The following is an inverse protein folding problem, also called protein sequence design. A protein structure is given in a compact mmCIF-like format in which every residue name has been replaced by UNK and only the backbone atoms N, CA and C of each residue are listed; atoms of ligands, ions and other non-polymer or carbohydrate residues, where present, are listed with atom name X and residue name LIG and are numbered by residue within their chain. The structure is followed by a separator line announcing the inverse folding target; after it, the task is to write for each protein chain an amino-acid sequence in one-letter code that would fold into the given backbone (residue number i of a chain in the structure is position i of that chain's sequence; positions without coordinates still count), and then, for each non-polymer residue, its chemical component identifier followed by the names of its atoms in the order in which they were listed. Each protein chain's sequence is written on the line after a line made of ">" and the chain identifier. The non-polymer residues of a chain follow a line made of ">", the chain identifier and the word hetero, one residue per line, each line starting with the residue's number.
data_IF_877102963131
#
_entry.id   IF_877102963131
#
_cell.length_a   1.000
_cell.length_b   1.000
_cell.length_c   1.000
_cell.angle_alpha   90.00
_cell.angle_beta   90.00
_cell.angle_gamma   90.00
#
_symmetry.space_group_name_H-M   'P 1'
#
loop_
_entity.id
_entity.type
_entity.pdbx_description
1 polymer ?
#
# COMPACT_ATOMS: atom_id res chain seq x y z
N UNK A 1 1.00 -10.59 -24.59
CA UNK A 1 2.26 -9.69 -24.03
C UNK A 1 3.16 -10.19 -23.69
N UNK A 2 4.56 -10.26 -24.31
CA UNK A 2 5.91 -10.94 -23.44
C UNK A 2 6.40 -10.30 -22.26
N UNK A 3 6.64 -10.96 -21.34
CA UNK A 3 7.23 -10.79 -19.67
C UNK A 3 8.76 -9.92 -19.91
N UNK A 4 9.53 -10.25 -21.51
CA UNK A 4 10.31 -8.88 -21.15
C UNK A 4 9.74 -7.47 -21.08
N UNK A 5 8.86 -7.86 -22.12
CA UNK A 5 8.11 -6.34 -22.64
C UNK A 5 7.51 -5.34 -21.30
N UNK A 6 6.96 -6.14 -20.25
CA UNK A 6 6.24 -6.26 -19.23
C UNK A 6 7.26 -5.32 -18.04
N UNK A 7 8.30 -5.18 -17.89
CA UNK A 7 9.87 -4.72 -16.81
C UNK A 7 10.76 -4.48 -17.21
N UNK A 8 10.36 -3.63 -19.05
CA UNK A 8 11.33 -2.78 -19.51
C UNK A 8 11.86 -1.42 -18.61
N UNK A 9 13.37 -1.50 -18.22
CA UNK A 9 13.46 0.02 -17.21
C UNK A 9 12.85 1.27 -17.83
N UNK A 10 12.66 1.03 -19.34
CA UNK A 10 12.79 2.67 -20.08
C UNK A 10 11.32 2.71 -19.79
N UNK A 11 10.24 2.06 -19.03
CA UNK A 11 9.16 2.52 -18.56
C UNK A 11 8.81 3.23 -17.59
N UNK A 12 9.73 3.04 -16.48
CA UNK A 12 10.04 3.16 -15.35
C UNK A 12 10.04 4.89 -15.27
N UNK A 13 10.49 5.52 -16.37
CA UNK A 13 10.96 6.88 -17.01
C UNK A 13 9.83 7.91 -17.51
N UNK A 14 8.68 7.19 -17.35
CA UNK A 14 7.70 7.20 -18.51
C UNK A 14 6.62 8.57 -17.56
N UNK A 15 6.30 8.58 -16.31
CA UNK A 15 6.35 10.07 -15.71
C UNK A 15 7.52 10.24 -15.24
N UNK A 16 8.23 11.48 -15.63
CA UNK A 16 9.11 11.80 -15.52
C UNK A 16 9.00 12.24 -13.80
N UNK A 17 8.35 13.11 -12.94
CA UNK A 17 8.06 13.69 -11.72
C UNK A 17 8.06 12.38 -11.17
N UNK A 18 7.07 11.32 -11.07
CA UNK A 18 6.98 9.96 -10.56
C UNK A 18 8.92 9.56 -10.64
N UNK A 19 9.13 8.73 -11.38
CA UNK A 19 10.26 8.54 -11.68
C UNK A 19 11.80 9.59 -10.48
N UNK A 20 12.08 10.68 -10.84
CA UNK A 20 12.54 11.58 -10.31
C UNK A 20 12.18 11.64 -8.98
N UNK A 21 11.10 11.78 -8.11
CA UNK A 21 10.82 11.39 -6.99
C UNK A 21 11.31 10.40 -6.14
N UNK A 22 10.83 9.38 -7.12
CA UNK A 22 11.49 7.95 -6.56
C UNK A 22 12.57 7.70 -6.57
N UNK A 23 13.80 8.63 -7.15
CA UNK A 23 14.75 8.38 -6.91
C UNK A 23 15.46 8.93 -5.93
N UNK A 24 14.85 10.31 -5.91
CA UNK A 24 15.29 10.92 -5.06
C UNK A 24 14.59 10.68 -3.71
N UNK A 25 14.03 9.77 -3.54
CA UNK A 25 13.47 9.25 -2.24
C UNK A 25 14.30 7.95 -1.71
N UNK A 26 14.77 7.44 -2.74
CA UNK A 26 16.08 6.11 -2.89
C UNK A 26 17.14 6.99 -2.01
N UNK A 27 17.83 8.28 -2.78
CA UNK A 27 19.11 8.61 -1.73
C UNK A 27 18.75 8.85 -0.71
N UNK A 28 17.61 9.82 -0.43
CA UNK A 28 17.10 10.63 1.08
C UNK A 28 17.37 9.38 2.11
N UNK A 29 17.02 7.84 1.69
CA UNK A 29 16.75 6.99 2.66
C UNK A 29 17.75 6.26 2.76
N UNK A 30 18.86 6.14 1.89
CA UNK A 30 20.48 5.95 1.36
C UNK A 30 21.05 6.71 2.85
N UNK A 31 20.86 8.18 2.84
CA UNK A 31 21.63 9.14 3.47
C UNK A 31 20.90 9.27 5.19
N UNK A 32 19.78 8.69 5.09
CA UNK A 32 19.58 8.89 6.87
C UNK A 32 19.61 7.39 7.38
N UNK A 33 20.72 6.46 6.43
CA UNK A 33 20.81 5.63 7.33
C UNK A 33 22.44 5.66 8.54
N UNK A 34 23.15 6.62 7.93
CA UNK A 34 24.00 7.00 9.45
C UNK A 34 23.38 7.78 10.59
N UNK A 35 22.33 8.59 10.12
CA UNK A 35 20.99 9.15 11.24
C UNK A 35 20.60 8.28 12.08
N UNK A 36 20.12 7.28 11.09
CA UNK A 36 19.29 6.16 11.87
C UNK A 36 20.66 5.24 13.13
N UNK A 37 21.60 4.87 12.93
CA UNK A 37 22.67 4.19 13.52
C UNK A 37 23.72 4.83 14.57
N UNK A 38 23.44 6.40 14.22
CA UNK A 38 24.49 7.52 15.15
C UNK A 38 23.78 8.32 15.64
N UNK A 39 22.19 8.41 15.80
CA UNK A 39 21.46 9.36 16.79
C UNK A 39 20.61 8.91 17.40
N UNK A 40 20.87 8.93 18.81
CA UNK A 40 20.61 8.41 19.91
C UNK A 40 18.96 8.83 20.26
N UNK A 41 18.63 9.67 19.69
CA UNK A 41 17.11 10.39 19.90
C UNK A 41 16.35 9.19 19.21
N UNK A 42 15.25 9.05 20.15
CA UNK A 42 13.99 8.23 20.06
C UNK A 42 12.27 9.40 20.25
N UNK A 43 11.87 8.02 19.04
CA UNK A 43 10.39 8.57 19.61
C UNK A 43 9.36 7.70 20.08
N UNK A 44 8.88 7.36 21.24
CA UNK A 44 7.90 6.17 20.85
C UNK A 44 9.08 5.01 20.99
N UNK A 45 9.87 4.95 21.74
CA UNK A 45 11.13 3.91 22.36
C UNK A 45 11.49 3.34 20.77
N UNK A 46 11.32 3.97 19.66
CA UNK A 46 12.22 3.67 18.11
C UNK A 46 13.19 5.14 18.18
N UNK A 47 13.99 4.81 17.19
CA UNK A 47 14.73 5.83 16.38
C UNK A 47 13.75 6.61 15.82
N UNK A 48 14.11 7.94 15.91
CA UNK A 48 13.50 9.06 15.28
C UNK A 48 13.27 9.24 13.63
N UNK A 49 14.59 8.65 13.06
CA UNK A 49 14.74 8.09 11.16
C UNK A 49 14.09 6.87 10.95
N UNK A 50 13.30 5.87 11.89
CA UNK A 50 12.84 4.95 11.35
C UNK A 50 11.65 4.98 10.35
N UNK A 51 10.87 6.57 11.18
CA UNK A 51 9.70 6.37 10.34
C UNK A 51 10.11 7.23 9.33
N UNK A 52 10.79 8.00 8.66
CA UNK A 52 11.42 8.91 7.43
C UNK A 52 11.75 7.69 6.84
N UNK A 53 13.06 6.75 7.05
CA UNK A 53 13.27 6.09 6.04
C UNK A 53 12.38 5.11 5.56
N UNK A 54 11.42 4.56 6.59
CA UNK A 54 10.07 3.78 6.16
C UNK A 54 9.00 4.43 4.71
N UNK A 55 8.92 5.84 4.68
CA UNK A 55 8.17 6.53 4.16
C UNK A 55 8.74 6.85 3.26
N UNK A 56 10.33 6.94 3.07
CA UNK A 56 11.09 7.23 1.51
C UNK A 56 11.09 6.31 1.06
N UNK A 57 11.68 4.59 1.64
CA UNK A 57 11.24 3.71 0.84
C UNK A 57 10.13 3.02 0.35
N UNK A 58 9.04 3.17 1.04
CA UNK A 58 7.33 3.24 0.70
C UNK A 58 6.75 4.21 -0.52
N UNK A 59 7.20 5.57 -0.49
CA UNK A 59 6.75 6.54 -1.68
C UNK A 59 7.87 6.64 -3.11
N UNK A 60 8.95 5.70 -2.81
CA UNK A 60 9.99 5.30 -3.67
C UNK A 60 9.43 4.21 -4.43
N UNK A 61 8.78 3.08 -3.83
CA UNK A 61 8.28 1.94 -4.09
C UNK A 61 7.06 2.45 -5.46
N UNK A 62 6.64 3.03 -4.58
CA UNK A 62 5.09 3.89 -5.22
C UNK A 62 4.84 4.16 -6.44
N UNK A 63 5.92 5.25 -6.12
CA UNK A 63 6.38 6.09 -7.21
C UNK A 63 6.57 5.82 -8.78
N UNK A 64 7.99 4.24 -8.75
CA UNK A 64 8.25 3.67 -9.34
C UNK A 64 7.28 3.14 -10.19
N UNK A 65 6.57 2.49 -8.95
CA UNK A 65 5.05 1.45 -9.77
C UNK A 65 4.25 2.19 -10.48
N UNK A 66 3.72 3.65 -10.09
CA UNK A 66 2.76 3.86 -10.65
C UNK A 66 3.39 4.90 -11.85
N UNK A 67 4.59 5.07 -12.03
CA UNK A 67 5.59 5.50 -13.17
C UNK A 67 5.62 4.47 -14.03
N UNK A 68 5.90 3.14 -14.00
CA UNK A 68 5.58 2.06 -14.54
C UNK A 68 4.13 1.83 -15.33
N UNK A 69 3.21 1.52 -14.17
CA UNK A 69 1.61 1.57 -14.66
C UNK A 69 0.86 2.48 -15.69
N UNK A 70 1.71 3.81 -15.77
CA UNK A 70 1.45 4.68 -16.29
C UNK A 70 1.96 4.77 -17.74
N UNK A 71 2.67 3.65 -17.91
CA UNK A 71 3.29 3.59 -19.53
C UNK A 71 2.09 2.36 -20.55
N UNK A 72 1.26 2.12 -19.51
CA UNK A 72 0.45 1.01 -20.36
C UNK A 72 -1.20 2.00 -20.98
N UNK A 73 -0.87 3.33 -20.24
CA UNK A 73 -2.19 4.23 -20.32
C UNK A 73 -1.77 4.95 -21.84
N UNK A 74 -2.39 4.48 -22.67
CA UNK A 74 -2.47 4.84 -24.38
C UNK A 74 -3.32 6.28 -24.65
N UNK A 75 -4.39 6.04 -24.19
CA UNK A 75 -5.40 7.60 -24.25
C UNK A 75 -5.25 8.35 -22.39
N UNK A 76 -5.51 9.64 -23.19
CA UNK A 76 -5.71 10.78 -22.08
C UNK A 76 -3.95 11.11 -21.47
N UNK A 77 -2.81 11.19 -22.45
CA UNK A 77 -1.71 11.35 -21.95
C UNK A 77 -1.67 12.77 -20.88
N UNK A 78 -2.46 13.79 -21.36
CA UNK A 78 -2.00 15.10 -20.21
C UNK A 78 -2.93 15.06 -18.84
N UNK A 79 -3.59 13.74 -18.59
CA UNK A 79 -4.58 13.55 -17.58
C UNK A 79 -3.52 12.69 -16.68
N UNK A 80 -2.74 11.27 -17.33
CA UNK A 80 -1.94 10.86 -16.90
C UNK A 80 -0.61 11.67 -16.32
N UNK A 81 -0.10 12.68 -17.16
CA UNK A 81 1.10 13.51 -16.42
C UNK A 81 0.70 14.31 -15.73
N UNK A 82 -0.54 15.16 -15.69
CA UNK A 82 -1.21 15.88 -14.69
C UNK A 82 -1.39 15.23 -13.45
N UNK A 83 -2.21 14.23 -13.32
CA UNK A 83 -2.54 13.02 -12.25
C UNK A 83 -1.04 12.69 -11.47
N UNK A 84 0.42 12.17 -12.61
CA UNK A 84 1.48 11.73 -11.87
C UNK A 84 1.83 13.09 -11.26
N UNK A 85 2.15 14.61 -11.58
CA UNK A 85 2.35 15.92 -11.10
C UNK A 85 1.64 15.65 -9.34
N UNK A 86 0.62 15.71 -9.75
CA UNK A 86 -0.05 16.05 -8.43
C UNK A 86 0.21 15.15 -7.41
N UNK A 87 0.22 13.34 -7.43
CA UNK A 87 1.01 12.78 -7.05
C UNK A 87 2.13 12.99 -6.38
N UNK A 88 3.07 13.48 -7.74
CA UNK A 88 4.51 13.81 -7.05
C UNK A 88 4.87 14.78 -5.61
N UNK A 89 3.95 15.41 -6.09
CA UNK A 89 3.74 16.97 -5.03
C UNK A 89 3.17 16.61 -3.74
N UNK A 90 2.36 15.78 -3.83
CA UNK A 90 1.54 15.48 -2.62
C UNK A 90 2.68 14.58 -2.04
N UNK A 91 2.93 13.53 -2.48
CA UNK A 91 4.32 13.20 -1.52
C UNK A 91 5.46 13.68 -1.24
N UNK A 92 5.50 14.75 -1.98
CA UNK A 92 6.70 15.43 -1.77
C UNK A 92 6.76 16.43 -0.26
N UNK A 93 5.90 16.70 -0.61
CA UNK A 93 4.71 17.20 0.90
C UNK A 93 4.92 16.73 1.98
N UNK A 94 4.07 15.26 1.88
CA UNK A 94 4.25 14.20 3.14
C UNK A 94 5.46 14.45 3.72
N UNK A 95 6.70 13.64 2.56
CA UNK A 95 7.79 12.95 2.87
C UNK A 95 8.66 14.33 3.79
N UNK A 96 8.67 15.36 3.07
CA UNK A 96 9.22 17.01 3.59
C UNK A 96 8.78 17.11 5.22
N UNK A 97 7.27 16.83 5.02
CA UNK A 97 7.23 17.23 6.98
C UNK A 97 7.24 16.30 7.53
N UNK A 98 7.23 15.22 7.15
CA UNK A 98 7.86 13.46 7.92
C UNK A 98 9.33 13.77 8.51
N UNK A 99 9.84 14.28 7.27
CA UNK A 99 11.56 14.08 7.75
C UNK A 99 11.64 15.52 8.63
N UNK A 100 11.01 16.79 8.37
CA UNK A 100 11.29 17.53 9.34
C UNK A 100 10.80 17.57 10.66
N UNK A 101 9.73 16.92 11.20
CA UNK A 101 9.11 16.67 12.55
C UNK A 101 9.69 15.27 13.13
N UNK A 102 10.47 14.38 12.08
CA UNK A 102 11.15 13.49 12.74
C UNK A 102 12.43 14.26 13.33
N UNK A 103 13.01 15.25 12.73
CA UNK A 103 14.27 15.94 12.79
C UNK A 103 14.04 16.82 14.13
N UNK A 104 13.13 16.92 15.02
CA UNK A 104 12.53 17.89 16.05
C UNK A 104 12.00 17.11 17.18
N UNK A 105 12.25 15.50 16.92
CA UNK A 105 11.64 14.24 17.71
C UNK A 105 9.84 14.66 18.01
N UNK A 106 9.42 14.72 17.02
CA UNK A 106 8.03 15.06 17.23
C UNK A 106 7.06 14.45 16.37
N UNK A 107 5.80 14.03 16.65
CA UNK A 107 5.02 12.99 15.85
C UNK A 107 4.21 13.95 14.46
N UNK A 108 4.44 13.43 13.34
CA UNK A 108 3.67 14.49 12.28
C UNK A 108 2.29 13.95 12.13
N UNK A 109 1.79 12.97 12.54
CA UNK A 109 0.15 11.94 12.62
C UNK A 109 -0.09 12.04 13.90
N UNK A 110 -1.36 12.18 14.34
CA UNK A 110 -2.06 12.42 15.31
C UNK A 110 -1.97 13.30 16.21
N UNK A 111 -0.61 14.17 15.98
CA UNK A 111 -0.72 15.24 17.32
C UNK A 111 -1.63 16.58 16.60
N UNK A 112 -2.58 16.70 17.99
CA UNK A 112 -3.67 17.75 17.77
C UNK A 112 -3.21 18.65 19.24
N UNK A 113 -2.37 18.53 19.49
CA UNK A 113 -2.50 19.33 20.63
C UNK A 113 -1.90 21.03 20.70
N UNK A 114 -1.56 21.25 19.81
CA UNK A 114 -1.42 22.63 19.32
C UNK A 114 -1.98 22.84 18.36
N UNK A 115 -2.50 24.61 17.87
CA UNK A 115 -3.04 24.99 16.79
C UNK A 115 -1.89 24.08 15.38
N UNK A 116 -0.66 24.67 15.75
CA UNK A 116 0.40 24.27 14.67
C UNK A 116 0.19 22.49 14.53
N UNK A 117 0.46 21.99 15.15
CA UNK A 117 0.34 20.76 15.22
C UNK A 117 -0.70 20.25 14.67
N UNK A 118 -2.03 20.49 14.76
CA UNK A 118 -3.33 20.43 14.00
C UNK A 118 -3.58 21.13 12.49
N UNK A 119 -2.38 22.11 12.34
CA UNK A 119 -2.35 22.61 11.21
C UNK A 119 -1.41 22.21 9.97
N UNK A 120 -0.62 21.67 10.75
CA UNK A 120 0.35 20.08 10.18
C UNK A 120 -0.10 18.40 9.57
N UNK A 121 -0.78 18.56 10.73
CA UNK A 121 -1.58 16.87 10.40
C UNK A 121 -2.66 17.41 9.68
N UNK A 122 -3.56 18.15 9.16
CA UNK A 122 -4.47 18.63 8.34
C UNK A 122 -4.22 18.76 6.77
N UNK A 123 -2.40 19.37 6.95
CA UNK A 123 -2.17 19.52 5.43
C UNK A 123 -1.85 17.98 5.40
N UNK A 124 -1.28 17.49 5.67
CA UNK A 124 -0.97 15.72 5.63
C UNK A 124 -2.10 15.25 5.32
N UNK A 125 -3.51 15.20 5.90
CA UNK A 125 -4.16 14.59 5.53
C UNK A 125 -4.67 15.14 4.30
N UNK A 126 -4.81 16.07 3.73
CA UNK A 126 -5.48 16.61 2.99
C UNK A 126 -4.39 15.80 1.68
N UNK A 127 -3.29 16.21 1.24
CA UNK A 127 -2.16 15.68 0.89
C UNK A 127 -2.40 14.27 0.22
N UNK A 128 -2.35 13.29 1.42
CA UNK A 128 -2.71 11.92 1.41
C UNK A 128 -4.18 11.78 0.79
N UNK A 129 -5.11 12.27 0.82
CA UNK A 129 -6.28 12.00 0.54
C UNK A 129 -6.06 12.65 -1.19
N UNK A 130 -5.80 13.39 -1.33
CA UNK A 130 -5.58 13.35 -3.15
C UNK A 130 -4.78 12.59 -3.46
N UNK A 131 -3.81 12.13 -2.83
CA UNK A 131 -3.33 10.64 -3.83
C UNK A 131 -3.68 9.78 -3.96
N UNK A 132 -4.99 9.59 -2.67
CA UNK A 132 -6.32 8.73 -3.09
C UNK A 132 -6.93 8.39 -3.77
N UNK A 133 -7.46 9.85 -4.01
CA UNK A 133 -8.77 10.44 -5.05
C UNK A 133 -7.86 10.15 -6.47
N UNK A 134 -6.27 10.63 -6.34
CA UNK A 134 -5.59 10.45 -7.97
C UNK A 134 -5.33 9.05 -8.03
N UNK A 135 -4.99 8.38 -7.28
CA UNK A 135 -4.71 6.43 -7.27
C UNK A 135 -6.42 6.33 -7.94
N UNK A 136 -7.06 6.78 -7.10
CA UNK A 136 -8.71 5.88 -7.78
C UNK A 136 -9.35 6.00 -9.10
N UNK A 137 -8.72 7.57 -9.11
CA UNK A 137 -8.85 8.09 -10.88
C UNK A 137 -8.18 7.45 -11.71
N UNK A 138 -6.54 7.17 -11.90
CA UNK A 138 -5.80 6.24 -12.23
C UNK A 138 -6.23 4.83 -12.45
N UNK A 139 -6.47 4.58 -11.67
CA UNK A 139 -7.48 2.92 -11.36
C UNK A 139 -8.59 3.10 -13.00
N UNK A 140 -9.40 4.16 -12.44
CA UNK A 140 -10.59 3.86 -13.18
C UNK A 140 -9.94 3.99 -14.54
N UNK A 141 -9.14 5.21 -15.36
CA UNK A 141 -8.86 5.10 -16.41
C UNK A 141 -8.49 3.95 -16.89
N UNK A 142 -7.48 2.87 -16.41
CA UNK A 142 -7.51 1.84 -16.78
C UNK A 142 -8.21 0.46 -16.54
N UNK A 143 -9.41 0.94 -15.99
CA UNK A 143 -10.46 0.09 -15.99
C UNK A 143 -11.19 0.55 -17.97
N UNK A 144 -11.00 1.88 -18.21
CA UNK A 144 -12.66 2.27 -19.14
C UNK A 144 -11.48 2.23 -20.47
N UNK A 145 -10.29 1.83 -20.34
CA UNK A 145 -9.27 2.13 -21.59
C UNK A 145 -9.28 0.84 -22.57
N UNK A 146 -10.30 1.10 -23.81
CA UNK A 146 -10.50 0.25 -24.28
C UNK A 146 -10.00 -0.72 -25.48
N UNK A 147 -8.27 -0.43 -25.67
CA UNK A 147 -7.72 -0.72 -26.62
C UNK A 147 -6.31 -0.97 -25.76
N UNK A 148 -6.00 -2.09 -24.67
CA UNK A 148 -5.24 -2.98 -24.25
C UNK A 148 -5.80 -4.52 -24.25
N UNK A 149 -4.80 -5.16 -23.82
CA UNK A 149 -4.93 -6.38 -24.03
C UNK A 149 -5.81 -7.06 -22.68
N UNK A 150 -6.38 -8.28 -22.86
CA UNK A 150 -7.23 -8.14 -21.38
C UNK A 150 -6.75 -8.84 -20.46
N UNK A 151 -5.65 -9.38 -20.30
CA UNK A 151 -5.05 -9.83 -18.79
C UNK A 151 -4.44 -8.69 -18.73
N UNK A 152 -3.70 -8.19 -19.20
CA UNK A 152 -2.85 -6.83 -18.58
C UNK A 152 -4.03 -5.81 -17.95
N UNK A 153 -4.99 -5.39 -18.93
CA UNK A 153 -6.04 -4.34 -17.97
C UNK A 153 -6.39 -5.24 -16.96
N UNK A 154 -7.29 -6.37 -16.43
CA UNK A 154 -7.57 -6.80 -15.64
C UNK A 154 -6.91 -6.98 -14.33
N UNK A 155 -5.37 -7.37 -14.66
CA UNK A 155 -4.60 -7.37 -13.60
C UNK A 155 -4.43 -5.90 -12.86
N UNK A 156 -4.20 -4.95 -13.79
CA UNK A 156 -3.62 -3.86 -13.26
C UNK A 156 -5.37 -3.04 -12.46
N UNK A 157 -6.25 -3.15 -13.22
CA UNK A 157 -7.41 -2.52 -13.03
C UNK A 157 -7.58 -3.51 -10.99
N UNK A 158 -7.62 -4.54 -10.95
CA UNK A 158 -7.84 -5.67 -9.62
C UNK A 158 -6.59 -5.11 -8.53
N UNK A 159 -5.36 -4.78 -9.40
CA UNK A 159 -4.38 -4.20 -8.60
C UNK A 159 -4.28 -2.99 -7.80
N UNK A 160 -4.76 -2.07 -8.56
CA UNK A 160 -5.08 -0.92 -9.00
C UNK A 160 -6.73 -0.40 -7.64
N UNK A 161 -7.45 -1.14 -7.93
CA UNK A 161 -8.88 -1.17 -6.86
C UNK A 161 -8.40 -1.47 -5.32
N UNK A 162 -7.37 -2.67 -5.05
CA UNK A 162 -7.03 -3.22 -4.00
C UNK A 162 -6.32 -2.40 -3.38
N UNK A 163 -5.52 -1.45 -3.97
CA UNK A 163 -4.13 -0.29 -3.44
C UNK A 163 -4.88 0.32 -2.95
N UNK A 164 -6.33 0.78 -3.82
CA UNK A 164 -6.87 1.83 -3.36
C UNK A 164 -7.83 1.27 -1.90
N UNK A 165 -8.05 0.35 -1.99
CA UNK A 165 -9.12 -0.42 -0.66
C UNK A 165 -8.14 -0.14 0.50
N UNK A 166 -6.91 -0.47 0.18
CA UNK A 166 -5.59 -0.64 1.38
C UNK A 166 -4.99 0.67 1.79
N UNK A 167 -4.88 1.92 1.07
CA UNK A 167 -4.65 3.02 1.12
C UNK A 167 -5.90 3.72 2.11
N UNK A 168 -7.40 3.63 1.56
CA UNK A 168 -8.41 3.38 2.80
C UNK A 168 -8.62 3.19 4.02
N UNK A 169 -7.93 1.77 4.05
CA UNK A 169 -7.74 1.57 5.68
C UNK A 169 -6.96 2.77 6.43
N UNK A 170 -6.21 3.26 5.89
CA UNK A 170 -5.74 4.22 6.52
C UNK A 170 -6.75 5.23 7.66
N UNK A 171 -7.37 5.46 7.17
CA UNK A 171 -9.00 6.05 7.75
C UNK A 171 -9.15 5.50 9.36
N UNK A 172 -9.02 3.84 9.53
CA UNK A 172 -9.14 3.65 10.38
C UNK A 172 -8.58 3.96 11.50
N UNK A 173 -7.00 4.28 11.17
CA UNK A 173 -6.02 4.80 12.16
C UNK A 173 -6.04 5.87 12.72
N UNK A 174 -6.92 7.35 11.72
CA UNK A 174 -7.21 8.24 12.67
C UNK A 174 -8.91 8.48 13.11
N UNK A 175 -9.37 7.81 13.70
CA UNK A 175 -10.29 7.48 15.11
C UNK A 175 -9.85 7.93 16.09
N UNK A 176 -10.08 8.29 16.46
CA UNK A 176 -9.85 8.46 18.53
C UNK A 176 -10.45 7.26 18.82
N UNK A 177 -9.26 6.63 19.96
CA UNK A 177 -9.72 5.51 20.48
C UNK A 177 -10.97 5.85 22.04
N UNK A 178 -11.52 4.93 22.25
CA UNK A 178 -12.01 5.46 23.90
C UNK A 178 -11.87 6.36 24.98
N UNK A 179 -10.11 5.51 25.03
CA UNK A 179 -9.12 6.31 25.98
C UNK A 179 -8.76 7.81 25.63
N UNK A 180 -8.89 7.85 24.49
CA UNK A 180 -8.33 8.68 23.81
C UNK A 180 -9.75 10.11 24.44
N UNK A 181 -10.61 9.22 24.00
CA UNK A 181 -11.81 10.29 23.64
C UNK A 181 -12.11 10.92 25.25
N UNK A 182 -11.96 9.97 26.78
CA UNK A 182 -12.28 9.60 27.88
C UNK A 182 -11.05 10.47 28.27
N UNK A 183 -9.54 10.56 28.08
CA UNK A 183 -8.54 11.18 28.86
C UNK A 183 -7.68 12.00 27.34
N UNK A 184 -8.33 12.93 26.84
CA UNK A 184 -7.60 13.74 26.34
C UNK A 184 -6.26 14.32 26.24
N UNK A 185 -5.44 13.73 25.50
CA UNK A 185 -3.75 14.65 25.72
C UNK A 185 -3.23 15.48 24.73
N UNK A 186 -4.13 15.30 23.31
CA UNK A 186 -3.61 15.90 22.56
C UNK A 186 -3.18 15.02 21.26
N UNK A 187 -3.52 13.85 21.42
CA UNK A 187 -3.33 12.70 20.60
C UNK A 187 -4.50 12.14 19.99
N UNK A 188 -5.16 11.78 18.78
CA UNK A 188 -6.53 11.41 17.93
C UNK A 188 -5.88 10.76 17.14
N UNK A 189 -6.26 9.35 17.25
CA UNK A 189 -5.96 8.14 16.22
C UNK A 189 -4.74 7.09 17.20
N UNK A 190 -4.71 5.97 16.44
CA UNK A 190 -3.59 5.29 16.86
C UNK A 190 -2.98 4.03 15.72
N UNK A 191 -2.29 4.08 15.87
CA UNK A 191 -1.48 2.27 14.98
C UNK A 191 -2.05 1.15 15.53
N UNK A 192 -2.01 1.00 16.47
CA UNK A 192 -2.47 0.03 17.71
C UNK A 192 -3.60 -0.14 17.80
N UNK A 193 -4.17 -1.83 18.16
CA UNK A 193 -5.56 -1.73 18.62
C UNK A 193 -5.58 -2.44 19.79
N UNK A 194 -6.74 -2.15 20.61
CA UNK A 194 -6.31 -2.93 22.33
C UNK A 194 -4.72 -2.05 23.00
N UNK A 195 -4.19 -1.57 22.85
CA UNK A 195 -2.85 -0.81 23.21
C UNK A 195 -2.84 0.55 23.24
N UNK A 196 -1.67 1.28 23.71
CA UNK A 196 -1.20 2.64 23.37
C UNK A 196 0.11 2.11 22.19
N UNK A 197 0.04 3.25 21.18
CA UNK A 197 0.90 3.00 20.70
C UNK A 197 2.52 3.44 21.33
N UNK A 198 3.47 2.60 20.87
CA UNK A 198 5.01 3.22 21.04
C UNK A 198 5.32 1.43 22.14
N UNK A 199 4.94 0.38 22.22
CA UNK A 199 4.71 -0.87 23.02
C UNK A 199 5.95 -1.64 22.21
N UNK A 200 6.04 -2.88 22.71
CA UNK A 200 7.05 -3.80 21.90
C UNK A 200 6.30 -4.17 20.32
N UNK A 201 7.17 -4.04 19.17
CA UNK A 201 6.53 -4.19 18.09
C UNK A 201 7.83 -4.71 17.29
N UNK A 202 7.08 -5.65 16.09
CA UNK A 202 8.59 -6.16 15.16
C UNK A 202 9.35 -5.40 14.87
N UNK A 203 10.74 -6.13 14.52
CA UNK A 203 11.79 -5.02 14.14
C UNK A 203 11.79 -4.24 12.77
N UNK A 204 12.37 -2.83 12.65
CA UNK A 204 12.13 -1.62 11.28
C UNK A 204 10.69 -1.75 11.53
N UNK A 205 10.13 -2.73 11.38
CA UNK A 205 7.92 -2.24 11.25
C UNK A 205 7.63 -1.60 12.04
N UNK A 206 7.89 -1.88 13.17
CA UNK A 206 7.38 -1.57 14.43
C UNK A 206 5.67 -1.88 14.68
N UNK A 207 5.25 -2.99 13.90
CA UNK A 207 3.72 -3.50 14.10
C UNK A 207 4.12 -4.31 15.79
N UNK A 208 2.79 -4.01 16.09
CA UNK A 208 2.47 -4.44 17.86
C UNK A 208 2.41 -6.05 17.78
N UNK A 209 3.64 -6.81 18.47
CA UNK A 209 4.05 -7.98 18.89
C UNK A 209 2.99 -8.43 19.77
N UNK A 210 2.08 -7.80 20.54
CA UNK A 210 0.84 -8.18 22.14
C UNK A 210 0.14 -8.05 21.63
N UNK A 211 -0.47 -7.14 20.84
CA UNK A 211 -2.14 -6.78 20.18
C UNK A 211 -1.99 -5.86 18.78
N UNK A 212 -2.99 -5.74 18.42
CA UNK A 212 -3.65 -5.43 16.91
C UNK A 212 -2.79 -4.40 16.34
N UNK A 213 -2.63 -4.09 15.03
CA UNK A 213 -1.49 -3.59 14.48
C UNK A 213 -2.57 -3.03 12.97
N UNK A 214 -3.18 -2.14 12.56
CA UNK A 214 -4.03 -1.21 11.36
C UNK A 214 -2.56 -1.17 10.42
N UNK A 215 -1.33 -1.05 10.62
CA UNK A 215 -0.61 -1.03 9.95
C UNK A 215 -0.60 -1.91 8.81
N UNK A 216 -0.88 -3.46 9.69
CA UNK A 216 -0.37 -4.40 8.63
C UNK A 216 -1.65 -4.72 7.77
N UNK A 217 -2.60 -4.59 7.49
CA UNK A 217 -3.94 -4.44 6.64
C UNK A 217 -3.29 -2.99 5.96
N UNK A 218 -2.89 -1.76 6.01
CA UNK A 218 -2.64 -0.75 5.34
C UNK A 218 -1.46 -1.17 4.21
N UNK A 219 -0.36 -2.04 5.29
CA UNK A 219 0.78 -2.59 4.55
C UNK A 219 0.88 -3.20 3.11
N UNK A 220 0.11 -4.27 2.96
CA UNK A 220 0.05 -5.28 2.18
C UNK A 220 -1.27 -4.88 1.83
N UNK A 221 -2.70 -3.74 1.43
CA UNK A 221 -3.15 -3.53 0.71
C UNK A 221 -2.40 -2.34 -0.06
N UNK A 222 -1.71 -1.42 0.24
CA UNK A 222 -0.72 -0.35 -0.63
C UNK A 222 0.07 -1.58 -1.49
N UNK A 223 0.03 -2.50 -0.97
CA UNK A 223 1.12 -3.38 -2.18
C UNK A 223 0.29 -4.12 -3.31
N UNK A 224 -0.79 -3.99 -2.93
CA UNK A 224 -1.57 -5.01 -4.00
C UNK A 224 -1.59 -4.82 -5.44
N UNK A 225 -0.90 -3.68 -6.01
CA UNK A 225 -0.86 -3.34 -7.14
C UNK A 225 0.99 -4.14 -8.01
N UNK A 226 1.90 -3.91 -7.14
CA UNK A 226 3.21 -4.77 -6.97
C UNK A 226 2.62 -6.45 -7.48
N UNK A 227 1.62 -6.97 -6.18
CA UNK A 227 1.43 -8.30 -6.47
C UNK A 227 0.57 -8.85 -7.50
N UNK A 228 -0.52 -7.67 -8.16
CA UNK A 228 -0.78 -8.08 -9.55
C UNK A 228 -0.13 -7.54 -10.60
N UNK A 229 1.22 -7.05 -10.62
CA UNK A 229 1.69 -7.00 -11.39
C UNK A 229 2.65 -8.42 -11.21
N UNK A 230 2.81 -8.90 -10.35
CA UNK A 230 3.75 -10.18 -10.63
C UNK A 230 2.78 -11.46 -10.88
N UNK A 231 1.64 -11.08 -10.30
CA UNK A 231 0.40 -12.18 -10.73
C UNK A 231 0.48 -12.57 -12.15
N UNK A 232 0.35 -11.28 -12.87
CA UNK A 232 -0.02 -11.15 -14.15
C UNK A 232 1.47 -11.41 -15.16
N UNK A 233 3.10 -11.53 -14.35
CA UNK A 233 3.87 -12.07 -15.18
C UNK A 233 3.94 -13.66 -15.05
N UNK A 234 3.92 -14.31 -13.68
CA UNK A 234 3.29 -15.60 -13.72
C UNK A 234 2.45 -16.14 -14.87
N UNK A 235 0.94 -15.30 -14.60
CA UNK A 235 0.42 -16.03 -16.05
C UNK A 235 0.74 -16.11 -17.19
N UNK A 236 1.86 -15.12 -17.54
CA UNK A 236 1.96 -15.21 -18.77
C UNK A 236 3.08 -16.33 -18.78
N UNK A 237 3.82 -16.80 -17.93
CA UNK A 237 4.41 -18.14 -18.04
C UNK A 237 3.99 -19.64 -17.86
N UNK A 238 2.29 -19.51 -18.23
CA UNK A 238 1.57 -20.29 -17.57
C UNK A 238 0.80 -20.75 -18.80
N UNK A 239 0.03 -21.75 -19.49
CA UNK A 239 -0.34 -22.36 -20.13
C UNK A 239 -1.95 -21.57 -20.32
N UNK A 240 -2.48 -21.04 -21.45
CA UNK A 240 -3.78 -20.08 -21.38
C UNK A 240 -4.83 -20.52 -20.20
N UNK A 241 -5.12 -21.49 -20.64
CA UNK A 241 -6.18 -22.05 -19.26
C UNK A 241 -5.58 -21.91 -17.98
N UNK A 242 -4.64 -21.42 -17.37
CA UNK A 242 -4.52 -21.02 -16.25
C UNK A 242 -4.29 -19.80 -15.79
N UNK A 243 -4.19 -18.72 -16.68
CA UNK A 243 -3.93 -17.63 -17.24
C UNK A 243 -4.83 -16.44 -16.29
N UNK A 244 -6.14 -16.16 -16.51
CA UNK A 244 -7.22 -15.80 -16.05
C UNK A 244 -7.81 -16.11 -14.76
N UNK A 245 -7.81 -17.34 -14.22
CA UNK A 245 -7.66 -17.99 -12.95
C UNK A 245 -6.99 -17.51 -12.14
N UNK A 246 -5.24 -17.54 -12.36
CA UNK A 246 -4.21 -16.87 -11.74
C UNK A 246 -4.62 -15.50 -11.25
N UNK A 247 -4.94 -14.56 -12.11
CA UNK A 247 -4.94 -13.33 -11.92
C UNK A 247 -6.41 -12.64 -11.45
N UNK A 248 -7.29 -13.64 -11.57
CA UNK A 248 -8.65 -13.34 -10.58
C UNK A 248 -8.51 -14.08 -9.61
N UNK A 249 -8.03 -15.40 -9.30
CA UNK A 249 -8.48 -15.69 -7.96
C UNK A 249 -7.32 -14.90 -6.89
N UNK A 250 -6.06 -14.80 -7.60
CA UNK A 250 -5.05 -14.33 -6.73
C UNK A 250 -5.30 -12.86 -6.48
N UNK A 251 -5.43 -12.08 -7.06
CA UNK A 251 -6.21 -10.97 -6.56
C UNK A 251 -7.27 -10.94 -5.76
N UNK A 252 -7.95 -11.73 -5.62
CA UNK A 252 -9.09 -11.56 -4.93
C UNK A 252 -8.37 -12.60 -3.42
N UNK A 253 -8.02 -13.33 -3.43
CA UNK A 253 -7.16 -13.56 -2.48
C UNK A 253 -6.81 -13.02 -1.63
N UNK A 254 -5.56 -12.05 -2.19
CA UNK A 254 -4.69 -11.07 -1.64
C UNK A 254 -5.73 -9.96 -1.35
N UNK A 255 -7.10 -9.54 -1.54
CA UNK A 255 -7.82 -8.68 -1.13
C UNK A 255 -8.69 -9.64 0.17
N UNK A 256 -8.80 -10.97 0.20
CA UNK A 256 -9.59 -11.30 1.19
C UNK A 256 -7.98 -11.43 2.45
N UNK A 257 -7.07 -11.88 2.13
CA UNK A 257 -5.53 -11.65 3.48
C UNK A 257 -5.67 -10.31 3.76
N UNK A 258 -5.97 -9.05 3.11
CA UNK A 258 -5.75 -7.65 3.34
C UNK A 258 -6.79 -7.70 4.64
N UNK A 259 -8.11 -8.20 4.27
CA UNK A 259 -9.09 -8.16 5.25
C UNK A 259 -9.12 -9.13 5.85
N UNK A 260 -8.85 -10.16 5.97
CA UNK A 260 -8.52 -10.28 7.09
C UNK A 260 -7.00 -10.20 8.40
N UNK A 261 -6.27 -9.55 7.47
CA UNK A 261 -4.88 -9.23 8.73
C UNK A 261 -5.75 -7.79 9.06
N UNK A 262 -6.50 -7.18 8.45
CA UNK A 262 -7.53 -6.31 8.39
C UNK A 262 -8.18 -6.40 10.25
N UNK A 263 -9.36 -7.50 9.83
CA UNK A 263 -10.40 -7.86 11.18
C UNK A 263 -9.12 -8.72 12.11
N UNK A 264 -8.21 -9.32 11.91
CA UNK A 264 -7.61 -9.55 12.96
C UNK A 264 -6.75 -8.59 13.59
N UNK A 265 -6.39 -7.55 13.28
CA UNK A 265 -5.95 -6.48 14.23
C UNK A 265 -7.28 -5.54 14.63
N UNK A 266 -8.25 -5.39 14.14
CA UNK A 266 -9.56 -5.21 15.07
C UNK A 266 -10.07 -5.61 16.26
N UNK A 267 -9.71 -7.04 16.18
CA UNK A 267 -9.65 -7.68 17.36
C UNK A 267 -8.79 -8.06 18.44
N UNK A 268 -7.63 -6.93 18.58
CA UNK A 268 -6.34 -6.85 19.04
C UNK A 268 -5.72 -7.73 19.16
N UNK A 269 -5.50 -8.16 18.08
CA UNK A 269 -4.92 -9.69 18.16
C UNK A 269 -3.45 -9.29 17.21
N UNK A 270 -2.28 -9.56 17.47
CA UNK A 270 -0.89 -9.41 17.30
C UNK A 270 -0.60 -10.32 15.88
N UNK A 271 -0.39 -9.72 14.77
CA UNK A 271 0.29 -9.94 13.34
C UNK A 271 0.81 -11.43 13.71
N UNK A 272 1.82 -11.24 14.17
CA UNK A 272 3.22 -12.51 14.70
C UNK A 272 2.97 -13.45 15.34
N UNK A 273 1.39 -13.33 16.37
CA UNK A 273 1.28 -14.98 16.82
C UNK A 273 -0.38 -14.50 16.96
N UNK A 274 -1.00 -15.34 15.49
CA UNK A 274 -2.41 -15.68 15.11
C UNK A 274 -2.95 -16.67 16.22
N UNK A 275 -3.98 -16.11 16.66
CA UNK A 275 -4.93 -17.31 17.29
C UNK A 275 -6.09 -18.48 16.15
N UNK A 276 -6.41 -19.55 16.72
CA UNK A 276 -6.89 -20.57 16.29
C UNK A 276 -8.12 -20.04 15.39
N UNK A 277 -8.75 -18.92 15.72
CA UNK A 277 -9.77 -18.07 14.86
C UNK A 277 -9.41 -17.53 13.55
N UNK A 278 -8.31 -17.19 13.94
CA UNK A 278 -7.48 -16.26 12.37
C UNK A 278 -6.78 -17.50 11.78
N UNK A 279 -6.07 -18.68 11.98
CA UNK A 279 -5.65 -19.72 11.40
C UNK A 279 -7.04 -20.33 10.89
N UNK A 280 -8.06 -20.36 11.22
CA UNK A 280 -9.32 -21.29 10.69
C UNK A 280 -9.76 -20.15 9.54
N UNK A 281 -9.36 -19.07 9.23
CA UNK A 281 -9.55 -17.82 8.67
C UNK A 281 -8.93 -17.70 7.50
N UNK A 282 -7.12 -17.98 7.74
CA UNK A 282 -6.65 -18.49 6.86
C UNK A 282 -6.79 -19.80 5.87
N UNK A 283 -7.25 -20.97 6.30
CA UNK A 283 -7.42 -22.33 6.14
C UNK A 283 -8.43 -22.04 5.25
N UNK A 284 -9.96 -21.43 5.57
CA UNK A 284 -10.88 -20.87 4.72
C UNK A 284 -11.07 -20.02 3.63
N UNK A 285 -10.12 -19.19 3.24
CA UNK A 285 -9.70 -18.51 2.76
C UNK A 285 -8.70 -18.87 1.39
N UNK A 286 -7.95 -19.67 1.91
CA UNK A 286 -7.16 -20.78 1.15
C UNK A 286 -7.40 -21.55 0.25
N UNK A 287 -8.10 -22.48 0.75
CA UNK A 287 -9.24 -23.72 0.77
C UNK A 287 -10.40 -23.10 -0.72
N UNK A 288 -10.69 -21.70 -0.51
CA UNK A 288 -11.82 -21.28 -0.85
C UNK A 288 -11.16 -20.51 -2.14
N UNK A 289 -10.11 -20.25 -2.37
CA UNK A 289 -9.32 -20.17 -3.23
C UNK A 289 -8.56 -21.26 -4.13
N UNK A 290 -8.04 -22.24 -3.53
CA UNK A 290 -7.92 -23.33 -4.69
C UNK A 290 -8.54 -24.05 -5.21
N UNK A 291 -10.26 -24.28 -4.39
CA UNK A 291 -11.31 -24.78 -5.07
C UNK A 291 -11.89 -23.78 -6.38
N UNK A 292 -11.96 -22.38 -6.22
CA UNK A 292 -12.12 -20.89 -7.30
C UNK A 292 -11.18 -21.27 -8.07
N UNK A 293 -9.66 -21.72 -8.00
CA UNK A 293 -8.39 -21.83 -9.29
C UNK A 293 -9.25 -23.04 -10.33
N UNK A 294 -9.54 -24.14 -9.21
CA UNK A 294 -9.88 -25.47 -10.14
C UNK A 294 -11.18 -25.48 -10.83
N UNK A 295 -11.37 -24.76 -10.13
CA UNK A 295 -13.29 -24.73 -10.96
C UNK A 295 -13.18 -23.75 -12.23
N UNK A 296 -12.28 -22.79 -12.17
CA UNK A 296 -12.10 -21.79 -13.26
C UNK A 296 -11.16 -22.25 -14.60
N UNK A 297 -10.00 -23.25 -14.46
CA UNK A 297 -9.55 -24.04 -14.84
C UNK A 297 -10.25 -24.87 -15.68
N UNK A 298 -10.78 -25.56 -14.65
CA UNK A 298 -11.78 -26.64 -15.23
C UNK A 298 -12.87 -25.74 -16.57
N UNK A 299 -13.52 -25.26 -16.44
CA UNK A 299 -14.76 -24.34 -17.28
C UNK A 299 -13.85 -23.98 -18.40
N UNK A 300 -13.02 -23.47 -18.52
CA UNK A 300 -12.32 -22.60 -19.88
C UNK A 300 -11.60 -23.84 -20.60
N UNK A 301 -11.46 -25.06 -19.73
CA UNK A 301 -10.92 -26.35 -20.16
C UNK A 301 -11.97 -27.08 -21.43
N UNK A 302 -12.89 -26.67 -20.69
CA UNK A 302 -14.18 -27.36 -21.51
C UNK A 302 -14.99 -26.36 -22.46
N UNK A 303 -14.50 -25.28 -22.46
CA UNK A 303 -15.44 -24.11 -23.07
C UNK A 303 -14.26 -24.35 -24.17
N UNK A 304 -12.84 -24.67 -24.38
CA UNK A 304 -12.42 -24.84 -25.69
C UNK A 304 -12.33 -26.11 -26.37
N UNK A 305 -12.81 -27.49 -25.54
CA UNK A 305 -13.44 -28.43 -26.22
C UNK A 305 -14.66 -28.50 -26.87
N UNK A 306 -15.14 -27.13 -26.83
CA UNK A 306 -16.71 -27.18 -27.61
C UNK A 306 -16.52 -26.31 -28.72
N UNK A 307 -15.21 -25.80 -29.42
CA UNK A 307 -14.91 -24.89 -30.43
C UNK A 307 -14.25 -25.71 -31.37
#
# INVERSE_FOLDING_TARGET
>A
MQPEKLFDLSRLKHTKSLFWLAVICVVVAVALIPLWILDSRQLLGVSVWEKPIKFYISVAIFSFTYSWLSSFLTRGGRWVRLTGLVIAVSLAVEIVIILAMASIAETSHFNVSTPTAIAIWSIMATFISIVLFSTIFISLMIMFQKQQEFNLKLALALGSINTAVGMGLAYLMTWPTASQLANYQGIAGAHAVGVSDGGPGLPFLGWSTVAGDLRVGHFFGLHSIQVAAILLALSLLLPIAFQIPLIVVGNLTWLGFVGLVTWQSLRAEPFASPGETTLVGYAVLLSVAASSFALLVMTQNRSSKKK
#
